data_IF_594964388818
#
_entry.id   IF_594964388818
#
_cell.length_a   1.000
_cell.length_b   1.000
_cell.length_c   1.000
_cell.angle_alpha   90.00
_cell.angle_beta   90.00
_cell.angle_gamma   90.00
#
_symmetry.space_group_name_H-M   'P 1'
#
loop_
_entity.id
_entity.type
_entity.pdbx_description
1 polymer ?
#
# COMPACT_ATOMS: atom_id res chain seq x y z
N UNK A 1 23.54 -5.98 -34.60
CA UNK A 1 23.86 -5.77 -35.92
C UNK A 1 22.16 -6.28 -36.95
N UNK A 2 22.10 -7.51 -37.24
CA UNK A 2 21.05 -8.18 -37.14
C UNK A 2 19.64 -7.81 -36.60
N UNK A 3 19.41 -7.48 -35.41
CA UNK A 3 18.32 -6.89 -34.65
C UNK A 3 18.05 -5.24 -34.84
N UNK A 4 18.74 -4.69 -35.33
CA UNK A 4 18.95 -3.64 -35.89
C UNK A 4 18.19 -3.31 -36.96
N UNK A 5 18.54 -4.42 -38.08
CA UNK A 5 18.18 -4.16 -38.97
C UNK A 5 16.93 -4.43 -39.47
N UNK A 6 16.68 -5.66 -38.60
CA UNK A 6 15.16 -6.34 -38.52
C UNK A 6 14.37 -5.00 -37.89
N UNK A 7 14.75 -4.65 -37.05
CA UNK A 7 13.99 -2.77 -36.46
C UNK A 7 14.10 -1.92 -37.54
N UNK A 8 14.40 -1.75 -37.86
CA UNK A 8 14.39 -0.69 -39.07
C UNK A 8 13.44 -0.89 -39.89
N UNK A 9 13.43 -2.30 -40.77
CA UNK A 9 12.37 -2.91 -41.57
C UNK A 9 10.58 -2.66 -40.84
N UNK A 10 10.50 -3.09 -39.60
CA UNK A 10 9.64 -3.57 -38.95
C UNK A 10 8.90 -1.95 -38.77
N UNK A 11 10.05 -0.71 -38.25
CA UNK A 11 9.25 0.90 -38.23
C UNK A 11 8.86 1.53 -39.57
N UNK A 12 10.25 0.79 -40.53
CA UNK A 12 9.55 1.33 -41.87
C UNK A 12 7.80 0.30 -42.58
N UNK A 13 7.68 -0.50 -41.99
CA UNK A 13 6.59 -1.43 -42.47
C UNK A 13 5.37 -0.95 -41.50
N UNK A 14 5.30 0.30 -40.60
CA UNK A 14 4.48 0.41 -39.59
C UNK A 14 3.41 1.42 -39.95
N UNK A 15 2.27 0.50 -40.12
CA UNK A 15 1.00 1.22 -41.02
C UNK A 15 0.43 1.88 -39.26
N UNK A 16 -0.44 3.34 -40.04
CA UNK A 16 -0.85 4.18 -39.07
C UNK A 16 -1.85 3.29 -38.13
N UNK A 17 -1.94 2.23 -38.24
CA UNK A 17 -2.81 1.20 -36.89
C UNK A 17 -2.02 1.37 -36.14
N UNK A 18 -0.51 1.27 -35.56
CA UNK A 18 0.16 1.44 -34.57
C UNK A 18 0.72 -0.34 -34.21
N UNK A 19 0.34 -1.22 -35.18
CA UNK A 19 1.05 -2.81 -35.69
C UNK A 19 1.59 -2.98 -36.65
N UNK A 20 2.85 -3.69 -36.01
CA UNK A 20 3.68 -4.27 -37.42
C UNK A 20 3.70 -5.39 -37.44
N UNK A 21 3.96 -6.76 -38.19
CA UNK A 21 4.06 -8.33 -37.69
C UNK A 21 5.40 -8.42 -39.05
N UNK A 22 6.62 -8.55 -38.38
CA UNK A 22 7.25 -9.20 -39.12
C UNK A 22 7.37 -10.87 -38.65
N UNK A 23 8.05 -11.90 -39.10
CA UNK A 23 8.03 -13.02 -39.33
C UNK A 23 8.93 -13.44 -38.26
N UNK A 24 9.39 -12.53 -37.01
CA UNK A 24 10.05 -13.32 -35.87
C UNK A 24 9.52 -12.20 -34.69
N UNK A 25 9.12 -10.87 -35.40
CA UNK A 25 8.73 -9.97 -33.99
C UNK A 25 7.49 -9.09 -34.21
N UNK A 26 6.79 -9.11 -33.09
CA UNK A 26 5.88 -8.15 -33.57
C UNK A 26 6.08 -6.54 -32.57
N UNK A 27 6.23 -5.43 -33.33
CA UNK A 27 6.52 -3.83 -33.04
C UNK A 27 4.41 -3.51 -32.87
N UNK A 28 4.99 -2.26 -31.33
CA UNK A 28 3.51 -1.72 -31.25
C UNK A 28 4.24 -0.41 -30.43
N UNK A 29 3.04 0.21 -31.00
CA UNK A 29 3.21 1.86 -31.07
C UNK A 29 3.03 2.24 -29.61
N UNK A 30 3.62 2.49 -28.41
CA UNK A 30 3.32 2.89 -27.50
C UNK A 30 2.84 4.33 -27.74
N UNK A 31 1.67 4.92 -26.96
CA UNK A 31 0.74 6.17 -27.38
C UNK A 31 0.50 6.88 -25.79
N UNK A 32 1.59 7.16 -25.16
CA UNK A 32 1.43 8.06 -23.77
C UNK A 32 0.52 9.31 -23.94
N UNK A 33 -0.20 9.87 -23.49
CA UNK A 33 -0.49 10.87 -23.34
C UNK A 33 0.43 11.86 -22.99
N UNK A 34 1.20 12.01 -22.45
CA UNK A 34 2.54 12.86 -21.42
C UNK A 34 3.40 12.27 -21.51
N UNK A 35 4.11 11.28 -22.57
CA UNK A 35 5.46 10.42 -22.61
C UNK A 35 5.71 10.68 -23.81
N UNK A 36 7.08 10.55 -24.05
CA UNK A 36 7.12 10.38 -25.72
C UNK A 36 7.01 9.22 -26.67
N UNK A 37 6.99 9.38 -27.64
CA UNK A 37 6.53 8.18 -28.72
C UNK A 37 7.65 7.02 -28.78
N UNK A 38 6.96 6.22 -27.71
CA UNK A 38 7.61 4.76 -27.94
C UNK A 38 7.13 3.21 -28.63
N UNK A 39 8.04 2.69 -28.43
CA UNK A 39 8.03 1.20 -29.57
C UNK A 39 8.35 0.20 -28.07
N UNK A 40 7.42 -0.88 -28.27
CA UNK A 40 7.12 -2.14 -27.53
C UNK A 40 7.45 -3.17 -28.39
N UNK A 41 8.64 -4.44 -28.66
CA UNK A 41 8.99 -4.89 -29.22
C UNK A 41 8.61 -6.54 -28.51
N UNK A 42 8.21 -7.20 -29.47
CA UNK A 42 7.92 -8.50 -28.56
C UNK A 42 8.59 -9.66 -29.58
N UNK A 43 9.55 -10.47 -28.99
CA UNK A 43 10.15 -11.21 -29.75
C UNK A 43 9.15 -12.85 -28.77
N UNK A 44 8.02 -13.35 -29.73
CA UNK A 44 7.53 -14.77 -29.15
C UNK A 44 8.28 -15.76 -29.35
N UNK A 45 8.33 -16.42 -28.35
CA UNK A 45 9.22 -17.96 -28.17
C UNK A 45 8.44 -18.74 -29.27
N UNK A 46 9.58 -19.36 -29.97
CA UNK A 46 9.89 -20.63 -31.42
C UNK A 46 7.98 -21.11 -30.73
N UNK A 47 7.29 -21.07 -31.66
CA UNK A 47 5.99 -21.98 -32.14
C UNK A 47 4.49 -20.92 -31.24
N UNK A 48 4.71 -19.39 -30.88
CA UNK A 48 3.94 -19.13 -29.83
C UNK A 48 2.87 -17.88 -31.24
N UNK A 49 1.83 -17.94 -31.79
CA UNK A 49 1.22 -16.99 -32.25
C UNK A 49 0.64 -16.23 -31.93
N UNK A 50 0.81 -14.95 -31.73
CA UNK A 50 0.29 -13.40 -31.37
C UNK A 50 -0.73 -13.22 -32.35
N UNK A 51 -2.11 -14.39 -32.16
CA UNK A 51 -2.61 -14.24 -33.33
C UNK A 51 -4.12 -13.00 -32.80
N UNK A 52 -3.97 -12.52 -32.02
CA UNK A 52 -4.98 -11.70 -31.80
C UNK A 52 -4.20 -10.19 -30.80
N UNK A 53 -5.10 -9.41 -31.51
CA UNK A 53 -4.42 -7.73 -30.82
C UNK A 53 -5.10 -7.68 -30.10
N UNK A 54 -6.48 -7.77 -29.59
CA UNK A 54 -7.23 -7.70 -28.53
C UNK A 54 -6.66 -8.48 -27.18
N UNK A 55 -6.19 -9.30 -27.42
CA UNK A 55 -5.72 -9.98 -26.10
C UNK A 55 -4.40 -9.46 -25.03
N UNK A 56 -3.43 -8.57 -26.26
CA UNK A 56 -2.54 -7.56 -25.86
C UNK A 56 -2.84 -5.90 -25.32
N UNK A 57 -4.50 -5.78 -25.80
CA UNK A 57 -4.46 -4.59 -25.31
C UNK A 57 -5.19 -4.04 -23.74
N UNK A 58 -5.22 -4.46 -23.20
CA UNK A 58 -4.93 -4.75 -21.35
C UNK A 58 -3.31 -4.23 -21.57
N UNK A 59 -2.85 -5.07 -21.51
CA UNK A 59 -1.11 -5.40 -21.34
C UNK A 59 -0.52 -3.49 -21.52
N UNK A 60 -0.69 -3.61 -23.31
CA UNK A 60 -0.32 -2.26 -23.73
C UNK A 60 -0.93 -0.80 -22.54
N UNK A 61 -2.03 -0.90 -22.39
CA UNK A 61 -2.62 0.67 -21.31
C UNK A 61 -2.06 0.53 -20.59
N UNK A 62 -1.28 -0.85 -19.40
CA UNK A 62 -0.98 -0.75 -18.31
C UNK A 62 0.42 -0.45 -18.66
N UNK A 63 1.44 -0.57 -20.02
CA UNK A 63 2.70 -0.30 -20.01
C UNK A 63 3.14 1.42 -20.41
N UNK A 64 1.46 1.26 -21.30
CA UNK A 64 1.19 3.08 -21.40
C UNK A 64 1.44 3.94 -20.52
N UNK A 65 -0.07 3.74 -19.68
CA UNK A 65 0.04 4.44 -18.10
C UNK A 65 1.65 4.13 -17.14
N UNK A 66 2.27 3.29 -17.20
CA UNK A 66 3.23 3.07 -17.10
C UNK A 66 4.63 4.22 -17.06
N UNK A 67 4.55 4.43 -18.27
CA UNK A 67 5.30 5.32 -18.84
C UNK A 67 4.95 6.93 -19.11
N UNK A 68 3.68 7.36 -18.74
CA UNK A 68 3.15 8.41 -18.74
C UNK A 68 3.30 8.89 -17.25
N UNK A 69 3.25 8.00 -15.96
CA UNK A 69 3.50 7.74 -14.46
C UNK A 69 5.31 8.44 -14.70
N UNK A 70 6.01 7.16 -14.95
CA UNK A 70 7.89 7.80 -14.86
C UNK A 70 8.00 9.25 -15.88
N UNK A 71 7.30 9.79 -17.14
CA UNK A 71 7.15 10.89 -17.79
C UNK A 71 6.88 11.99 -16.79
N UNK A 72 6.25 12.00 -16.19
CA UNK A 72 5.81 12.87 -15.04
C UNK A 72 6.56 13.83 -14.01
N UNK A 73 6.96 11.95 -13.49
CA UNK A 73 8.28 12.07 -12.61
C UNK A 73 9.40 12.72 -13.07
N UNK A 74 9.96 12.75 -13.78
CA UNK A 74 10.86 13.15 -14.72
C UNK A 74 10.70 14.54 -15.33
N UNK A 75 9.87 15.06 -15.56
CA UNK A 75 9.19 16.35 -15.56
C UNK A 75 9.51 17.24 -14.53
N UNK A 76 8.95 16.75 -13.45
CA UNK A 76 9.22 17.19 -11.93
C UNK A 76 10.47 17.49 -11.38
N UNK A 77 11.63 16.49 -11.78
CA UNK A 77 12.75 16.83 -11.13
C UNK A 77 13.81 17.35 -12.30
N UNK A 78 13.04 17.92 -13.35
CA UNK A 78 14.08 18.22 -14.44
C UNK A 78 13.79 20.17 -14.66
N UNK A 79 12.46 20.83 -13.52
CA UNK A 79 12.33 22.16 -13.54
C UNK A 79 13.31 22.87 -12.21
N UNK A 80 14.30 23.76 -12.78
CA UNK A 80 14.84 24.34 -12.17
C UNK A 80 13.76 25.74 -11.59
N UNK A 81 14.07 25.57 -10.48
CA UNK A 81 13.46 26.52 -9.41
C UNK A 81 13.17 28.15 -9.84
N UNK A 82 12.23 28.35 -10.83
CA UNK A 82 11.89 30.20 -10.60
C UNK A 82 10.57 29.97 -10.62
N UNK A 83 9.85 30.75 -9.45
CA UNK A 83 8.91 31.74 -9.44
C UNK A 83 7.30 31.45 -9.68
N UNK A 84 6.15 31.04 -8.56
CA UNK A 84 5.29 32.19 -8.42
C UNK A 84 4.16 31.56 -8.57
N UNK A 85 3.17 30.92 -7.31
CA UNK A 85 1.82 31.50 -7.46
C UNK A 85 1.31 30.43 -7.58
N UNK A 86 0.72 29.88 -6.31
CA UNK A 86 -0.44 29.00 -6.21
C UNK A 86 -0.41 27.35 -7.06
N UNK A 87 0.82 26.86 -6.52
CA UNK A 87 1.19 24.75 -6.79
C UNK A 87 0.41 24.43 -5.67
N UNK A 88 -0.14 23.69 -5.65
CA UNK A 88 -0.74 23.04 -4.83
C UNK A 88 0.26 21.71 -5.14
N UNK A 89 1.25 21.70 -4.73
CA UNK A 89 2.82 20.89 -4.07
C UNK A 89 1.66 19.46 -3.13
N UNK A 90 1.21 18.61 -4.16
CA UNK A 90 0.79 17.56 -3.71
C UNK A 90 1.63 16.71 -2.95
N UNK A 91 2.47 16.99 -1.87
CA UNK A 91 3.18 16.19 -1.33
C UNK A 91 2.75 14.77 -1.17
N UNK A 92 3.42 13.92 -1.85
CA UNK A 92 3.03 12.80 -2.03
C UNK A 92 3.63 11.77 -0.52
N UNK A 93 2.15 11.09 0.28
CA UNK A 93 2.63 10.38 1.30
C UNK A 93 4.09 9.58 1.63
N UNK A 94 4.27 8.96 0.74
CA UNK A 94 5.42 8.23 0.29
C UNK A 94 5.51 7.69 -0.68
N UNK A 95 6.92 7.42 -1.03
CA UNK A 95 7.45 6.81 -2.48
C UNK A 95 5.99 5.90 -3.30
N UNK A 96 5.23 6.16 -4.65
CA UNK A 96 4.34 5.51 -4.55
C UNK A 96 2.86 5.68 -4.17
N UNK A 97 2.61 6.81 -3.64
CA UNK A 97 1.29 7.28 -3.27
C UNK A 97 1.17 7.88 -3.93
N UNK A 98 0.11 7.98 -5.11
CA UNK A 98 -0.34 8.99 -6.04
C UNK A 98 -1.82 8.93 -6.21
N UNK A 99 -1.85 10.32 -6.10
CA UNK A 99 -3.86 10.90 -5.64
C UNK A 99 -3.65 12.69 -6.32
N UNK A 100 -4.95 12.12 -7.06
CA UNK A 100 -5.18 13.54 -7.97
C UNK A 100 -6.37 14.15 -7.37
N UNK A 101 -7.36 13.07 -6.22
CA UNK A 101 -8.55 13.83 -6.66
C UNK A 101 -8.46 15.06 -4.89
N UNK A 102 -9.45 15.78 -5.29
CA UNK A 102 -9.37 16.70 -4.33
C UNK A 102 -9.73 16.70 -2.27
N UNK A 103 -10.57 15.45 -2.41
CA UNK A 103 -10.85 14.19 -1.21
C UNK A 103 -9.78 13.59 -0.72
N UNK A 104 -8.39 13.37 -2.04
CA UNK A 104 -7.44 12.47 -0.90
C UNK A 104 -6.13 13.70 -0.86
N UNK A 105 -6.34 14.54 -1.70
CA UNK A 105 -5.24 15.88 -1.36
C UNK A 105 -5.85 16.53 0.10
N UNK A 106 -7.17 16.64 0.17
CA UNK A 106 -7.39 16.81 2.10
C UNK A 106 -7.16 15.92 3.17
N UNK A 107 -7.04 14.45 2.68
CA UNK A 107 -6.63 13.41 3.46
C UNK A 107 -5.14 13.30 3.71
N UNK A 108 -4.42 13.61 2.77
CA UNK A 108 -3.10 13.82 2.48
C UNK A 108 -2.30 14.90 3.79
N UNK A 109 -3.26 16.15 2.99
CA UNK A 109 -3.21 17.31 4.47
C UNK A 109 -3.56 16.90 6.06
N UNK A 110 -4.42 16.15 5.94
CA UNK A 110 -4.64 15.42 7.50
C UNK A 110 -3.68 14.83 7.82
N UNK A 111 -3.18 13.70 7.21
CA UNK A 111 -1.95 13.23 7.40
C UNK A 111 -0.80 13.76 7.94
N UNK A 112 -0.66 15.08 7.47
CA UNK A 112 0.83 15.88 7.71
C UNK A 112 0.52 16.32 9.00
N UNK A 113 -0.82 16.93 8.80
CA UNK A 113 -0.96 17.06 10.48
C UNK A 113 -1.01 16.70 11.30
N UNK A 114 -1.03 15.29 11.36
CA UNK A 114 -1.15 14.36 12.69
C UNK A 114 0.55 13.80 13.09
N UNK A 115 1.15 13.90 11.61
CA UNK A 115 2.38 13.32 11.55
C UNK A 115 3.48 13.02 12.87
N UNK A 116 3.71 14.49 13.63
CA UNK A 116 3.84 14.76 14.97
C UNK A 116 3.32 14.22 16.35
N UNK A 117 2.31 13.85 16.10
CA UNK A 117 1.68 13.37 17.38
C UNK A 117 1.28 11.63 17.52
N UNK A 118 1.44 11.14 18.87
CA UNK A 118 1.34 9.63 18.72
C UNK A 118 -0.72 9.41 19.45
N UNK A 119 -1.43 10.47 18.77
CA UNK A 119 -2.50 10.25 19.28
C UNK A 119 -3.09 8.81 18.18
N UNK A 120 -3.91 8.02 18.34
CA UNK A 120 -4.56 7.09 17.99
C UNK A 120 -5.91 7.69 17.20
N UNK A 121 -5.27 6.79 15.75
CA UNK A 121 -5.77 7.79 14.34
C UNK A 121 -7.00 6.66 14.18
N UNK A 122 -7.84 6.51 13.54
CA UNK A 122 -8.93 5.37 12.83
C UNK A 122 -9.27 6.11 11.47
N UNK A 123 -8.99 5.48 10.62
CA UNK A 123 -8.95 5.17 8.97
C UNK A 123 -10.39 4.28 8.83
N UNK A 124 -11.18 5.63 8.37
CA UNK A 124 -12.76 4.83 7.63
C UNK A 124 -12.61 4.36 6.07
N UNK A 125 -13.56 3.88 5.63
CA UNK A 125 -13.74 3.58 4.24
C UNK A 125 -13.89 2.00 3.73
N UNK A 126 -14.06 1.93 2.63
CA UNK A 126 -14.70 0.56 2.14
C UNK A 126 -13.57 -0.14 2.04
N UNK A 127 -14.19 -1.49 1.78
CA UNK A 127 -13.09 -2.69 1.53
C UNK A 127 -12.52 -2.01 0.32
N UNK A 128 -10.87 -2.50 -0.08
CA UNK A 128 -10.21 -2.16 -1.33
C UNK A 128 -9.71 -0.83 -1.30
N UNK A 129 -10.18 0.19 -0.26
CA UNK A 129 -10.35 1.76 -0.74
C UNK A 129 -8.33 2.40 -0.37
N UNK A 130 -7.17 1.57 0.15
CA UNK A 130 -6.30 1.42 0.23
C UNK A 130 -6.03 2.06 1.74
N UNK A 131 -6.78 1.78 2.78
CA UNK A 131 -6.58 1.80 4.77
C UNK A 131 -5.05 1.42 4.82
N UNK A 132 -4.64 0.66 4.06
CA UNK A 132 -3.65 -0.03 5.08
C UNK A 132 -2.20 0.68 4.39
N UNK A 133 -2.60 1.39 2.85
CA UNK A 133 -1.74 2.01 2.51
C UNK A 133 -1.70 3.16 3.24
N UNK A 134 -2.67 4.14 3.62
CA UNK A 134 -2.91 5.79 4.23
C UNK A 134 -1.98 5.18 5.81
N UNK A 135 -2.42 3.83 6.47
CA UNK A 135 -1.99 3.54 7.50
C UNK A 135 -0.45 3.66 7.96
N UNK A 136 0.46 2.88 6.52
CA UNK A 136 1.54 3.02 6.67
C UNK A 136 2.36 4.09 6.34
N UNK A 137 1.73 5.31 5.44
CA UNK A 137 2.14 6.46 5.46
C UNK A 137 2.17 7.29 6.56
N UNK A 138 1.10 7.22 7.71
CA UNK A 138 1.07 7.48 8.89
C UNK A 138 1.91 7.27 9.71
N UNK A 139 2.41 5.90 9.72
CA UNK A 139 3.51 5.47 10.22
C UNK A 139 5.03 5.88 9.80
N UNK A 140 5.23 5.93 8.84
CA UNK A 140 6.76 6.42 7.88
C UNK A 140 6.83 7.63 8.27
N UNK A 141 5.90 8.60 8.06
CA UNK A 141 5.91 10.21 8.76
C UNK A 141 6.05 11.11 9.90
N UNK A 142 5.57 9.63 10.48
CA UNK A 142 5.56 9.51 11.97
C UNK A 142 6.97 9.66 12.90
N UNK A 143 6.77 10.42 14.11
CA UNK A 143 8.46 10.41 15.20
C UNK A 143 8.67 8.86 15.18
N UNK A 144 8.06 7.49 14.69
CA UNK A 144 8.30 6.29 14.95
C UNK A 144 8.38 5.77 13.46
N UNK A 145 9.08 6.45 12.86
CA UNK A 145 9.27 6.04 11.39
C UNK A 145 10.19 5.18 11.35
N UNK A 146 11.33 5.26 12.24
CA UNK A 146 12.68 3.87 12.43
C UNK A 146 12.29 2.94 13.44
N UNK A 147 10.76 3.26 14.17
CA UNK A 147 10.28 1.55 14.84
C UNK A 147 9.57 0.38 14.10
N UNK A 148 9.21 -0.59 15.01
CA UNK A 148 8.51 -1.42 14.47
C UNK A 148 7.23 -0.56 14.06
N UNK A 149 6.63 -1.95 12.96
CA UNK A 149 5.01 -1.63 12.28
C UNK A 149 4.39 -2.84 12.40
N UNK A 150 3.70 -2.88 13.15
CA UNK A 150 2.96 -4.66 13.02
C UNK A 150 1.52 -4.40 12.91
N UNK A 151 1.15 -5.22 11.89
CA UNK A 151 0.38 -5.22 11.08
C UNK A 151 -0.47 -6.32 12.21
N UNK A 152 -1.76 -6.14 12.24
CA UNK A 152 -2.69 -7.04 13.01
C UNK A 152 -4.40 -7.19 12.21
N UNK A 153 -4.59 -7.96 11.37
CA UNK A 153 -6.05 -8.55 10.82
C UNK A 153 -7.06 -8.39 12.19
N UNK A 154 -7.78 -8.02 12.05
CA UNK A 154 -8.88 -8.63 13.23
C UNK A 154 -9.81 -10.05 12.97
N UNK A 155 -9.86 -9.92 11.04
CA UNK A 155 -10.66 -10.93 10.46
C UNK A 155 -10.26 -12.32 10.49
N UNK A 156 -8.60 -12.02 10.33
CA UNK A 156 -7.81 -13.61 9.97
C UNK A 156 -7.84 -14.13 11.19
N UNK A 157 -8.14 -13.78 12.44
CA UNK A 157 -7.89 -14.68 13.71
C UNK A 157 -8.81 -15.25 13.99
N UNK A 158 -9.50 -16.59 14.24
CA UNK A 158 -10.24 -16.87 14.85
C UNK A 158 -10.69 -16.47 16.08
N UNK A 159 -12.31 -15.95 15.94
CA UNK A 159 -12.91 -15.24 17.13
C UNK A 159 -12.18 -15.14 18.54
N UNK A 160 -12.11 -16.81 19.09
CA UNK A 160 -11.59 -17.48 20.31
C UNK A 160 -10.11 -17.24 20.46
N UNK A 161 -9.54 -16.78 19.30
CA UNK A 161 -7.84 -16.93 19.53
C UNK A 161 -7.54 -15.67 20.02
N UNK A 162 -8.65 -14.30 19.49
CA UNK A 162 -8.43 -13.29 18.86
C UNK A 162 -8.13 -12.31 20.43
N UNK A 163 -7.99 -12.59 21.59
CA UNK A 163 -7.78 -12.38 22.61
C UNK A 163 -6.39 -12.14 23.18
N UNK A 164 -5.59 -13.81 22.77
CA UNK A 164 -4.47 -14.32 23.28
C UNK A 164 -3.78 -13.91 22.10
N UNK A 165 -3.74 -13.44 20.93
CA UNK A 165 -3.02 -13.26 19.92
C UNK A 165 -2.82 -11.77 20.06
N UNK A 166 -3.64 -10.94 20.85
CA UNK A 166 -3.43 -9.43 20.81
C UNK A 166 -2.87 -8.99 22.16
N UNK A 167 -3.05 -10.08 22.89
CA UNK A 167 -2.84 -9.53 24.38
C UNK A 167 -1.58 -10.34 25.15
N UNK A 168 -1.37 -11.30 24.41
CA UNK A 168 -0.76 -12.80 24.99
C UNK A 168 -1.29 -13.38 25.98
N UNK A 169 -0.48 -14.23 25.86
CA UNK A 169 -0.86 -15.39 27.11
C UNK A 169 0.15 -15.98 27.51
N UNK A 170 0.60 -16.79 28.94
CA UNK A 170 1.02 -17.74 29.68
C UNK A 170 0.39 -19.06 29.28
N UNK A 171 1.47 -20.01 29.81
CA UNK A 171 1.72 -21.42 29.38
C UNK A 171 0.63 -22.13 30.29
N UNK A 172 -0.67 -22.53 29.88
CA UNK A 172 -1.52 -23.33 30.72
C UNK A 172 -2.23 -22.35 31.00
N UNK A 173 -2.53 -20.94 30.47
CA UNK A 173 -3.89 -20.28 30.59
C UNK A 173 -5.61 -20.98 29.61
N UNK A 174 -5.72 -21.57 28.76
CA UNK A 174 -5.92 -22.07 28.12
C UNK A 174 -5.68 -23.48 27.35
N UNK A 175 -6.30 -24.37 27.26
CA UNK A 175 -6.50 -25.61 26.36
C UNK A 175 -5.53 -25.26 25.10
N UNK A 176 -4.25 -26.08 24.93
CA UNK A 176 -3.69 -25.93 23.80
C UNK A 176 -2.28 -24.43 23.87
N UNK A 177 -2.48 -23.45 25.26
CA UNK A 177 -1.41 -22.91 25.69
C UNK A 177 -0.43 -23.69 25.86
N UNK A 178 0.46 -24.33 25.36
CA UNK A 178 1.86 -25.10 25.44
C UNK A 178 2.88 -24.29 25.87
N UNK A 179 3.35 -22.74 25.44
CA UNK A 179 4.03 -21.68 25.79
C UNK A 179 3.75 -20.80 25.70
N UNK A 180 4.69 -19.70 26.68
CA UNK A 180 4.30 -18.16 26.57
C UNK A 180 4.03 -17.62 25.31
N UNK A 181 2.98 -16.98 25.11
CA UNK A 181 3.09 -15.87 24.19
C UNK A 181 3.19 -14.15 24.61
N UNK A 182 3.85 -13.51 23.96
CA UNK A 182 4.12 -11.53 24.30
C UNK A 182 2.89 -11.26 23.40
N UNK A 183 1.87 -11.78 22.77
CA UNK A 183 1.13 -11.03 21.98
C UNK A 183 1.27 -9.69 21.27
N UNK A 184 0.56 -9.34 20.34
CA UNK A 184 0.72 -8.38 19.21
C UNK A 184 1.49 -7.10 19.51
N UNK A 185 0.45 -6.81 20.46
CA UNK A 185 0.84 -5.25 21.35
C UNK A 185 1.75 -5.27 21.81
N UNK A 186 1.70 -6.50 22.61
CA UNK A 186 3.60 -6.12 23.56
C UNK A 186 4.73 -6.38 22.08
N UNK A 187 4.69 -6.99 21.47
CA UNK A 187 5.17 -6.81 20.24
C UNK A 187 5.23 -5.91 19.45
N UNK A 188 4.54 -4.77 19.48
CA UNK A 188 4.82 -3.62 18.64
C UNK A 188 5.19 -2.33 19.98
N UNK A 189 5.80 -2.68 20.71
CA UNK A 189 6.29 -2.24 22.19
C UNK A 189 7.48 -1.04 21.73
N UNK A 190 7.39 -0.05 22.04
CA UNK A 190 7.97 1.52 21.09
C UNK A 190 7.58 1.76 19.54
N UNK A 191 6.80 0.62 19.10
CA UNK A 191 6.26 1.10 17.81
C UNK A 191 5.09 1.41 17.54
N UNK A 192 4.84 1.19 17.00
CA UNK A 192 3.23 0.92 15.99
C UNK A 192 2.56 0.10 15.52
N UNK A 193 1.26 -0.69 16.07
CA UNK A 193 0.45 -1.33 16.11
C UNK A 193 -0.87 -0.81 14.80
N UNK A 194 -1.17 -1.25 13.79
CA UNK A 194 -2.07 -1.47 12.85
C UNK A 194 -3.48 -2.38 13.24
N UNK A 195 -4.15 -2.15 13.24
CA UNK A 195 -5.41 -3.17 13.99
C UNK A 195 -6.19 -3.10 12.44
N UNK A 196 -6.31 -3.55 11.54
CA UNK A 196 -7.56 -3.78 10.10
C UNK A 196 -8.64 -4.45 10.91
N UNK A 197 -9.56 -3.57 9.98
CA UNK A 197 -10.95 -4.41 10.57
C UNK A 197 -11.58 -3.88 11.67
N UNK A 198 -10.99 -3.23 12.55
CA UNK A 198 -11.27 -3.79 14.49
C UNK A 198 -12.66 -3.57 14.67
N UNK A 199 -13.80 -2.88 13.76
CA UNK A 199 -14.84 -3.45 13.74
C UNK A 199 -15.52 -4.75 14.45
N UNK A 200 -14.80 -5.88 13.79
CA UNK A 200 -14.94 -7.11 13.35
C UNK A 200 -13.92 -7.80 14.93
N UNK A 201 -13.57 -6.94 15.55
CA UNK A 201 -13.07 -7.95 17.01
C UNK A 201 -14.26 -8.48 17.84
N UNK A 202 -14.35 -9.30 18.08
CA UNK A 202 -15.19 -10.07 19.37
C UNK A 202 -15.35 -8.83 20.25
N UNK A 203 -16.93 -8.69 20.78
CA UNK A 203 -17.48 -8.28 21.71
C UNK A 203 -16.98 -8.25 23.01
N UNK A 204 -16.38 -8.88 23.67
CA UNK A 204 -15.26 -9.78 25.19
C UNK A 204 -14.17 -8.92 24.89
N UNK A 205 -13.63 -9.02 23.49
CA UNK A 205 -12.18 -8.30 23.27
C UNK A 205 -12.00 -6.53 23.71
N UNK A 206 -13.39 -6.17 23.15
CA UNK A 206 -13.20 -5.02 22.88
C UNK A 206 -13.23 -3.82 23.99
N UNK A 207 -13.69 -4.36 25.48
CA UNK A 207 -13.34 -3.43 26.56
C UNK A 207 -11.96 -3.32 26.77
N UNK A 208 -11.10 -4.94 26.81
CA UNK A 208 -9.91 -4.80 26.92
C UNK A 208 -8.78 -4.22 25.68
N UNK A 209 -9.48 -3.83 25.04
CA UNK A 209 -8.70 -2.28 23.90
C UNK A 209 -8.88 -1.37 24.43
N UNK A 210 -10.35 -1.22 24.77
CA UNK A 210 -10.19 0.25 25.51
C UNK A 210 -9.20 0.99 26.65
N UNK A 211 -9.74 -0.22 27.51
CA UNK A 211 -8.59 -0.13 28.46
C UNK A 211 -7.29 0.24 28.32
N UNK A 212 -6.34 -0.62 27.32
CA UNK A 212 -5.25 -0.46 26.71
C UNK A 212 -5.09 1.32 26.10
N UNK A 213 -6.27 1.55 25.69
CA UNK A 213 -6.19 2.57 24.61
C UNK A 213 -5.79 3.63 25.62
N UNK A 214 -6.52 3.57 27.16
CA UNK A 214 -7.15 4.66 28.00
C UNK A 214 -5.43 4.48 28.54
N UNK A 215 -4.96 3.52 29.46
CA UNK A 215 -4.32 3.34 30.11
C UNK A 215 -2.60 2.62 29.78
N UNK A 216 -2.56 2.87 28.68
CA UNK A 216 -1.37 1.97 28.34
C UNK A 216 -1.09 0.62 28.49
N UNK A 217 -2.16 -0.01 29.12
CA UNK A 217 -1.93 -1.11 29.92
C UNK A 217 -2.18 -2.47 29.13
N UNK A 218 -1.76 -3.59 29.28
CA UNK A 218 -2.28 -5.13 28.75
C UNK A 218 -2.14 -6.12 30.13
N UNK A 219 -3.36 -6.83 29.69
CA UNK A 219 -2.87 -7.99 30.92
C UNK A 219 -3.20 -9.39 29.91
N UNK A 220 -2.06 -9.76 30.02
CA UNK A 220 -1.98 -11.46 29.15
C UNK A 220 -2.93 -12.19 30.01
N UNK A 221 -3.61 -13.25 29.40
CA UNK A 221 -4.24 -14.50 29.33
C UNK A 221 -3.74 -15.18 30.70
N UNK A 222 -3.89 -15.53 31.92
CA UNK A 222 -2.98 -15.97 32.67
C UNK A 222 -1.96 -15.42 33.55
N UNK A 223 -1.83 -14.03 33.39
CA UNK A 223 -1.19 -13.30 34.23
C UNK A 223 -2.00 -12.13 35.14
N UNK A 224 -1.23 -12.51 36.06
CA UNK A 224 -1.89 -11.50 37.53
C UNK A 224 -1.82 -9.95 37.67
N UNK A 225 -0.96 -9.41 37.19
CA UNK A 225 -0.49 -7.72 37.05
C UNK A 225 -0.11 -7.59 35.96
N UNK A 226 -1.05 -5.99 35.39
CA UNK A 226 -0.99 -5.60 34.06
C UNK A 226 0.62 -5.15 33.62
N UNK A 227 1.19 -5.32 32.27
CA UNK A 227 1.88 -4.96 32.14
C UNK A 227 1.93 -3.89 30.98
N UNK A 228 2.90 -2.24 31.62
CA UNK A 228 2.57 -0.83 30.65
C UNK A 228 3.54 -1.53 29.33
N UNK A 229 3.02 -0.59 28.35
CA UNK A 229 2.98 -0.72 27.26
C UNK A 229 3.24 0.78 26.43
N UNK A 230 4.04 1.10 25.31
CA UNK A 230 3.91 2.29 24.94
C UNK A 230 4.06 2.06 23.18
N UNK A 231 2.67 2.10 23.04
CA UNK A 231 2.85 1.74 21.08
C UNK A 231 1.23 2.80 20.79
N UNK A 232 2.31 3.44 19.23
CA UNK A 232 0.65 3.80 19.20
C UNK A 232 -0.30 3.10 17.86
N UNK A 233 -1.43 3.68 18.45
CA UNK A 233 -2.86 2.90 17.70
C UNK A 233 -3.20 3.55 16.29
N UNK A 234 -2.59 2.87 15.36
CA UNK A 234 -3.90 2.97 13.84
C UNK A 234 -5.05 1.53 13.63
N UNK A 235 -5.73 2.25 13.53
CA UNK A 235 -6.97 1.30 13.59
C UNK A 235 -7.72 1.36 12.17
N UNK A 236 -8.11 0.33 11.27
CA UNK A 236 -8.86 0.88 10.00
C UNK A 236 -10.27 -0.05 10.09
N UNK A 237 -11.15 0.11 9.69
CA UNK A 237 -12.72 -0.34 9.34
C UNK A 237 -13.52 -0.09 8.36
N UNK A 238 -14.05 -0.40 7.44
CA UNK A 238 -15.20 -0.81 6.84
C UNK A 238 -16.84 -0.25 7.25
N UNK A 239 -16.64 -0.14 8.85
CA UNK A 239 -18.03 -0.10 9.04
C UNK A 239 -18.44 1.18 8.77
N UNK A 240 -19.71 2.07 8.85
CA UNK A 240 -20.01 2.94 9.25
C UNK A 240 -20.23 3.37 10.70
N UNK A 241 -19.47 4.56 11.14
CA UNK A 241 -19.36 5.35 12.30
C UNK A 241 -20.87 5.98 12.54
#
# INVERSE_FOLDING_TARGET
NELVGKLNDALAANDEKGFSRGKDIAVLNLRGSASPPAVLLINPASGAVLSDDTALQPLLRVVELGMDVVSLRERDRSTPAQEQASAHTSSSLMPGFIHSSPAMTALVDEVHKIRSSDVTVLVTGESGTGKELVSRAIHTLSNRKDKIFVPFNCTAVPKELAEGHLFGYKKGAFTGAVNDSPGTIRTADGGTLFLDEVGDLPIDVQPKLLRFLQEGEIQPLGEKKPLKVDVRIIAATNMPL
#
